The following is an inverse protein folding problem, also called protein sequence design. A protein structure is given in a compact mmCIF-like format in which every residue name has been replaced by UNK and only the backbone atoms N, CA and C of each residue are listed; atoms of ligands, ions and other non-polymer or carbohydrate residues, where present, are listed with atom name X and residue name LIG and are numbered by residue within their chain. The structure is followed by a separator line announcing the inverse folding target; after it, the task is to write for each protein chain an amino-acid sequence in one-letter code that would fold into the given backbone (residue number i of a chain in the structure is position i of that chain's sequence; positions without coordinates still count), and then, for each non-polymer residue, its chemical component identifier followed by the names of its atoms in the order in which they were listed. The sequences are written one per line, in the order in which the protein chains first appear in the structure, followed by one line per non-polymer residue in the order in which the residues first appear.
data_IF_215283950780
#
_entry.id   IF_215283950780
#
_cell.length_a   1.000
_cell.length_b   1.000
_cell.length_c   1.000
_cell.angle_alpha   90.00
_cell.angle_beta   90.00
_cell.angle_gamma   90.00
#
_symmetry.space_group_name_H-M   'P 1'
#
loop_
_entity.id
_entity.type
_entity.pdbx_description
1 polymer ?
#
# COMPACT_ATOMS: atom_id res chain seq x y z
N UNK A 1 -10.67 -7.63 -4.24
CA UNK A 1 -9.79 -8.55 -3.46
C UNK A 1 -10.37 -9.43 -2.94
N UNK A 2 -10.28 -11.01 -2.99
CA UNK A 2 -10.42 -11.67 -1.89
C UNK A 2 -9.60 -11.48 -0.57
N UNK A 3 -10.17 -10.77 0.41
CA UNK A 3 -9.74 -10.39 1.83
C UNK A 3 -8.87 -12.02 1.92
N UNK A 4 -7.64 -12.19 2.24
CA UNK A 4 -6.76 -13.34 2.55
C UNK A 4 -7.13 -13.02 4.26
N UNK A 5 -7.55 -14.59 4.28
CA UNK A 5 -7.59 -14.18 6.02
C UNK A 5 -6.08 -14.15 6.88
N UNK A 6 -5.20 -14.63 6.10
CA UNK A 6 -3.78 -14.72 6.87
C UNK A 6 -2.86 -13.63 5.11
N UNK A 7 -1.80 -13.01 6.27
CA UNK A 7 -0.77 -12.10 5.46
C UNK A 7 0.36 -13.36 6.10
N UNK A 8 1.17 -13.78 4.73
CA UNK A 8 2.49 -14.48 5.13
C UNK A 8 3.75 -13.21 4.70
N UNK A 9 4.81 -13.53 5.45
CA UNK A 9 5.91 -12.74 6.10
C UNK A 9 7.20 -13.70 5.90
N UNK A 10 8.11 -13.36 5.47
CA UNK A 10 9.42 -14.22 6.00
C UNK A 10 10.59 -12.82 6.46
N UNK A 11 10.83 -13.52 7.55
CA UNK A 11 11.52 -12.81 9.00
C UNK A 11 12.66 -14.10 9.67
N UNK A 12 14.00 -13.55 9.66
CA UNK A 12 14.66 -14.65 10.59
C UNK A 12 15.07 -15.87 10.27
N UNK A 13 14.67 -16.77 9.29
CA UNK A 13 14.71 -17.87 9.10
C UNK A 13 13.53 -18.45 9.56
N UNK A 14 12.13 -17.76 10.22
CA UNK A 14 10.70 -18.09 10.18
C UNK A 14 9.69 -17.57 9.28
N UNK A 15 9.22 -18.21 9.00
CA UNK A 15 7.79 -18.29 8.35
C UNK A 15 6.76 -17.45 9.41
N UNK A 16 6.18 -15.95 9.61
CA UNK A 16 5.34 -14.92 9.91
C UNK A 16 3.93 -15.06 9.24
N UNK A 17 3.41 -15.17 9.76
CA UNK A 17 1.63 -15.46 9.71
C UNK A 17 0.81 -14.65 10.60
N UNK A 18 0.09 -13.92 9.96
CA UNK A 18 -0.51 -12.36 10.39
C UNK A 18 -2.17 -12.71 9.75
N UNK A 19 -3.00 -12.48 11.07
CA UNK A 19 -4.32 -12.69 10.96
C UNK A 19 -4.40 -11.39 10.41
N UNK A 20 -5.08 -11.17 9.18
CA UNK A 20 -5.78 -10.11 8.41
C UNK A 20 -7.05 -9.78 9.36
N UNK A 21 -8.04 -8.65 9.52
CA UNK A 21 -9.39 -8.33 10.11
C UNK A 21 -9.06 -9.53 11.87
N UNK A 22 -9.59 -8.00 13.03
CA UNK A 22 -9.45 -8.90 13.87
C UNK A 22 -10.61 -8.96 14.24
N UNK A 23 -11.25 -10.09 15.65
CA UNK A 23 -12.06 -10.84 16.01
C UNK A 23 -12.42 -12.31 15.33
N UNK A 24 -10.81 -13.06 15.21
CA UNK A 24 -11.26 -14.27 15.33
C UNK A 24 -12.06 -15.05 16.34
N UNK A 25 -13.46 -15.72 16.44
CA UNK A 25 -14.04 -16.31 16.78
C UNK A 25 -13.66 -17.77 17.37
N UNK A 26 -12.58 -17.98 16.41
CA UNK A 26 -12.11 -19.40 16.49
C UNK A 26 -10.92 -19.67 16.03
N UNK A 27 -10.01 -20.23 16.61
CA UNK A 27 -8.52 -20.90 15.95
C UNK A 27 -8.26 -21.06 14.57
N UNK A 28 -7.74 -20.97 14.16
CA UNK A 28 -7.04 -21.59 12.64
C UNK A 28 -6.34 -22.32 12.67
N UNK A 29 -6.47 -23.22 11.36
CA UNK A 29 -5.11 -24.53 11.00
C UNK A 29 -4.35 -23.98 9.90
N UNK A 30 -3.06 -23.60 10.17
CA UNK A 30 -2.34 -23.56 9.22
C UNK A 30 -1.79 -24.65 8.52
N UNK A 31 -1.35 -25.61 7.83
CA UNK A 31 -1.15 -26.85 7.38
C UNK A 31 0.38 -26.45 6.17
N UNK A 32 1.17 -26.65 6.98
CA UNK A 32 3.31 -25.81 6.32
C UNK A 32 3.20 -27.73 5.95
N UNK A 33 3.44 -27.59 4.35
CA UNK A 33 3.96 -29.01 3.51
C UNK A 33 5.49 -28.21 3.36
N UNK A 34 6.58 -28.84 4.13
CA UNK A 34 7.70 -28.66 3.79
C UNK A 34 8.67 -29.60 3.71
N UNK A 35 9.21 -29.72 2.23
CA UNK A 35 9.59 -31.41 1.75
C UNK A 35 9.10 -32.67 1.94
N UNK A 36 8.01 -32.43 1.58
CA UNK A 36 6.88 -33.30 1.41
C UNK A 36 6.08 -33.54 2.46
N UNK A 37 6.52 -33.27 3.70
CA UNK A 37 5.37 -33.58 5.31
C UNK A 37 4.72 -32.32 5.56
N UNK A 38 3.53 -32.83 6.15
CA UNK A 38 2.64 -31.97 6.56
C UNK A 38 3.10 -31.85 8.01
N UNK A 39 3.30 -30.70 8.48
CA UNK A 39 2.58 -30.02 10.10
C UNK A 39 1.40 -29.38 9.65
N UNK A 40 1.16 -29.64 11.15
CA UNK A 40 -0.58 -28.97 11.41
C UNK A 40 -0.51 -27.86 12.56
N UNK A 41 -0.10 -26.52 12.56
CA UNK A 41 0.22 -25.80 13.38
C UNK A 41 -1.17 -24.93 13.94
N UNK A 42 -1.73 -25.35 15.32
CA UNK A 42 -3.07 -24.10 15.57
C UNK A 42 -2.36 -22.67 15.13
N UNK A 43 -3.07 -22.11 15.23
CA UNK A 43 -3.10 -20.45 14.90
C UNK A 43 -4.22 -20.08 16.04
N UNK A 44 -4.38 -19.56 17.35
CA UNK A 44 -4.98 -19.28 18.83
C UNK A 44 -5.79 -17.73 18.15
N UNK A 45 -7.08 -18.05 18.31
CA UNK A 45 -8.12 -16.87 17.93
C UNK A 45 -7.40 -15.51 18.36
N UNK A 46 -6.54 -15.77 19.71
CA UNK A 46 -6.32 -14.64 20.04
C UNK A 46 -5.16 -13.87 20.02
N UNK A 47 -4.31 -14.63 19.42
CA UNK A 47 -2.96 -14.18 18.71
C UNK A 47 -3.43 -13.61 17.13
N UNK A 48 -2.36 -12.53 17.02
CA UNK A 48 -2.61 -11.59 15.73
C UNK A 48 -1.78 -12.31 14.67
N UNK A 49 -0.70 -12.75 15.21
CA UNK A 49 0.62 -13.64 14.77
C UNK A 49 1.52 -14.75 14.77
N UNK A 50 1.71 -15.30 14.32
CA UNK A 50 2.19 -16.62 14.79
C UNK A 50 3.62 -17.15 14.32
N UNK A 51 4.95 -17.07 14.62
CA UNK A 51 5.73 -17.46 14.62
C UNK A 51 5.92 -19.11 13.97
N UNK A 52 6.35 -19.77 13.24
CA UNK A 52 6.48 -20.74 12.26
C UNK A 52 7.91 -20.89 11.84
N UNK A 53 8.40 -21.88 12.85
CA UNK A 53 10.25 -22.27 12.75
C UNK A 53 10.06 -23.27 11.42
N UNK A 54 10.61 -22.60 10.24
CA UNK A 54 10.59 -23.46 8.95
C UNK A 54 11.36 -23.13 8.07
N UNK A 55 12.70 -24.68 7.93
CA UNK A 55 13.79 -24.19 7.36
C UNK A 55 13.98 -23.85 5.96
N UNK A 56 14.66 -22.90 5.83
CA UNK A 56 15.22 -21.69 5.02
C UNK A 56 15.46 -22.20 3.47
N UNK A 57 15.44 -22.91 2.96
CA UNK A 57 17.00 -23.51 2.19
C UNK A 57 16.12 -24.09 0.70
N UNK A 58 15.33 -24.03 0.33
CA UNK A 58 14.53 -24.67 -0.73
C UNK A 58 13.50 -25.08 -0.73
N UNK A 59 12.22 -24.48 -0.50
CA UNK A 59 11.00 -25.35 -0.89
C UNK A 59 9.91 -24.33 -1.13
N UNK A 60 9.10 -24.26 -2.27
CA UNK A 60 7.70 -24.01 -2.51
C UNK A 60 7.00 -24.75 -1.65
N UNK A 61 7.17 -24.29 -0.55
CA UNK A 61 6.32 -24.33 0.63
C UNK A 61 4.74 -24.31 0.18
N UNK A 62 3.50 -24.65 0.29
CA UNK A 62 2.09 -24.55 0.53
C UNK A 62 1.80 -24.61 1.93
N UNK A 63 1.45 -23.57 2.19
CA UNK A 63 0.75 -22.80 3.27
C UNK A 63 -0.73 -23.08 3.10
N UNK A 64 -1.17 -24.45 4.14
CA UNK A 64 -3.43 -24.32 4.01
C UNK A 64 -3.41 -23.35 5.24
N UNK A 65 -4.36 -22.65 4.61
CA UNK A 65 -5.06 -22.03 6.11
C UNK A 65 -6.74 -22.35 6.15
N UNK A 66 -6.98 -23.29 6.70
CA UNK A 66 -7.84 -23.86 7.11
C UNK A 66 -8.73 -23.44 8.24
N UNK A 67 -10.17 -23.95 8.64
CA UNK A 67 -11.11 -23.93 9.49
C UNK A 67 -10.73 -24.93 10.65
N UNK A 68 -10.52 -24.78 11.81
CA UNK A 68 -10.96 -25.67 13.02
C UNK A 68 -12.83 -25.55 12.81
N UNK A 69 -13.25 -26.64 12.35
CA UNK A 69 -15.25 -27.01 12.29
C UNK A 69 -16.08 -25.79 11.54
N UNK A 70 -16.99 -26.40 11.40
CA UNK A 70 -17.50 -25.74 10.10
C UNK A 70 -18.58 -24.15 11.30
N UNK A 71 -18.14 -22.81 9.98
CA UNK A 71 -18.84 -21.41 9.91
C UNK A 71 -17.86 -20.84 10.91
N UNK A 72 -17.33 -20.06 9.93
CA UNK A 72 -16.45 -18.49 9.97
C UNK A 72 -15.15 -18.39 8.84
N UNK A 73 -15.65 -17.13 8.19
CA UNK A 73 -14.69 -16.29 7.30
C UNK A 73 -14.48 -16.76 6.16
N UNK A 74 -13.54 -17.57 6.33
CA UNK A 74 -12.47 -18.05 4.94
C UNK A 74 -13.71 -19.36 4.17
N UNK A 75 -14.37 -19.20 3.24
CA UNK A 75 -15.31 -20.17 2.79
C UNK A 75 -14.73 -21.45 2.17
N UNK A 76 -12.95 -21.38 1.90
CA UNK A 76 -12.27 -22.58 1.22
C UNK A 76 -11.21 -22.36 1.53
N UNK A 77 -10.33 -23.51 1.97
CA UNK A 77 -8.82 -23.65 1.84
C UNK A 77 -7.90 -22.78 1.07
N UNK A 78 -7.34 -21.99 1.15
CA UNK A 78 -6.10 -21.39 0.73
C UNK A 78 -4.81 -21.66 1.18
N UNK A 79 -4.21 -21.68 -0.34
CA UNK A 79 -2.91 -22.38 -0.81
C UNK A 79 -2.13 -21.27 -0.99
N UNK A 80 -0.82 -21.01 -0.16
CA UNK A 80 -0.06 -19.81 -0.08
C UNK A 80 1.09 -20.61 -1.17
N UNK A 81 1.86 -20.43 -2.08
CA UNK A 81 3.06 -20.54 -2.54
C UNK A 81 4.28 -19.98 -2.06
N UNK A 82 5.19 -20.12 -1.31
CA UNK A 82 6.27 -19.47 -1.10
C UNK A 82 7.30 -19.13 -1.90
N UNK A 83 7.53 -18.76 -2.63
CA UNK A 83 8.71 -18.01 -3.53
C UNK A 83 9.15 -17.11 -2.60
N UNK A 84 10.69 -17.33 -2.10
CA UNK A 84 11.39 -16.45 -1.30
C UNK A 84 11.86 -15.91 -2.20
N UNK A 85 12.35 -15.54 -3.49
CA UNK A 85 13.04 -14.65 -4.41
C UNK A 85 12.46 -14.49 -5.06
N UNK A 86 12.23 -12.56 -4.12
CA UNK A 86 11.43 -11.41 -4.29
C UNK A 86 12.97 -10.91 -5.00
N UNK A 87 12.76 -10.84 -6.71
CA UNK A 87 14.25 -10.56 -7.37
C UNK A 87 14.23 -9.09 -7.44
N UNK A 88 13.17 -8.06 -7.22
CA UNK A 88 13.21 -7.07 -6.72
C UNK A 88 12.14 -6.50 -5.89
N UNK A 89 12.40 -5.60 -5.34
CA UNK A 89 11.02 -4.78 -4.20
C UNK A 89 11.03 -3.34 -4.73
N UNK A 90 9.82 -3.36 -5.19
CA UNK A 90 9.25 -2.05 -5.41
C UNK A 90 8.40 -1.67 -4.48
N UNK A 91 8.78 -0.13 -4.31
CA UNK A 91 7.73 0.61 -3.60
C UNK A 91 6.99 1.62 -4.28
N UNK A 92 5.55 1.95 -3.92
CA UNK A 92 4.89 2.88 -4.82
C UNK A 92 4.17 3.79 -4.07
N UNK A 93 4.54 4.58 -3.64
CA UNK A 93 3.81 5.81 -2.37
C UNK A 93 4.14 7.04 -2.89
N UNK A 94 2.75 7.89 -2.03
CA UNK A 94 2.48 9.24 -2.53
C UNK A 94 1.01 9.73 -1.31
N UNK A 95 0.79 10.91 -1.50
CA UNK A 95 -0.32 11.14 -0.76
C UNK A 95 -1.37 10.13 -0.68
N UNK A 96 -1.73 10.15 0.06
CA UNK A 96 -3.00 9.54 0.22
C UNK A 96 -4.27 10.05 -0.57
N UNK A 97 -4.97 9.32 -1.49
CA UNK A 97 -5.82 9.27 -2.25
C UNK A 97 -5.02 10.11 -4.05
N UNK A 98 -3.76 9.58 -4.21
CA UNK A 98 -3.47 9.42 -5.21
C UNK A 98 -3.68 8.05 -6.33
N UNK A 99 -4.23 7.45 -5.91
CA UNK A 99 -4.35 6.09 -6.84
C UNK A 99 -3.63 5.02 -6.88
N UNK A 100 -2.68 4.92 -5.34
CA UNK A 100 -2.22 3.58 -4.66
C UNK A 100 -2.28 2.41 -5.05
N UNK A 101 -4.05 2.00 -4.77
CA UNK A 101 -4.93 1.05 -5.16
C UNK A 101 -5.11 0.51 -6.20
N UNK A 102 -5.45 1.58 -7.30
CA UNK A 102 -5.47 1.24 -9.11
C UNK A 102 -4.42 0.93 -9.32
N UNK A 103 -3.42 1.62 -9.12
CA UNK A 103 -1.77 1.32 -9.58
C UNK A 103 -1.31 -0.56 -9.19
N UNK A 104 -1.59 -0.82 -7.98
CA UNK A 104 -1.51 -1.88 -7.37
C UNK A 104 -2.01 -3.24 -8.04
N UNK A 105 -3.20 -3.09 -8.71
CA UNK A 105 -4.37 -3.86 -9.09
C UNK A 105 -4.38 -3.89 -10.82
N UNK A 106 -3.20 -2.76 -10.84
CA UNK A 106 -3.24 -2.68 -12.24
C UNK A 106 -1.59 -3.62 -12.83
N UNK A 107 -0.75 -3.42 -11.85
CA UNK A 107 0.38 -4.21 -11.81
C UNK A 107 0.35 -5.63 -11.68
N UNK A 108 -0.45 -5.72 -10.90
CA UNK A 108 -0.43 -7.27 -10.12
C UNK A 108 -0.47 -8.11 -11.34
N UNK A 109 0.02 -9.68 -11.01
CA UNK A 109 -0.19 -10.27 -12.16
C UNK A 109 0.57 -10.01 -13.77
N UNK A 110 0.86 -9.15 -13.78
CA UNK A 110 2.42 -8.98 -14.83
C UNK A 110 3.40 -9.59 -14.63
N UNK A 111 3.85 -9.99 -16.05
CA UNK A 111 5.38 -10.61 -15.85
C UNK A 111 6.82 -9.82 -15.77
N UNK A 112 7.29 -10.22 -15.54
CA UNK A 112 8.70 -9.50 -15.25
C UNK A 112 9.74 -10.17 -16.52
N UNK A 113 10.77 -9.75 -16.77
CA UNK A 113 11.73 -9.74 -17.61
C UNK A 113 12.05 -11.26 -18.14
N UNK A 114 11.70 -12.07 -16.72
CA UNK A 114 12.46 -13.48 -17.13
C UNK A 114 11.08 -14.17 -16.68
N UNK A 115 9.72 -13.64 -17.14
CA UNK A 115 8.51 -14.38 -17.39
C UNK A 115 7.68 -14.84 -15.80
N UNK A 116 8.46 -14.68 -14.90
CA UNK A 116 7.61 -14.78 -13.48
C UNK A 116 6.49 -14.03 -13.06
N UNK A 117 5.81 -14.56 -12.77
CA UNK A 117 4.40 -13.44 -11.87
C UNK A 117 4.93 -12.59 -11.14
N UNK A 118 4.37 -11.41 -11.33
CA UNK A 118 4.36 -10.31 -10.08
C UNK A 118 3.48 -10.41 -9.58
N UNK A 119 3.36 -10.49 -8.15
CA UNK A 119 2.50 -10.07 -7.36
C UNK A 119 2.47 -8.27 -6.66
N UNK A 120 1.66 -8.03 -7.00
CA UNK A 120 1.34 -6.07 -6.33
C UNK A 120 0.52 -6.35 -5.48
N UNK A 121 0.66 -5.64 -4.30
CA UNK A 121 -0.19 -5.50 -2.86
C UNK A 121 -0.22 -4.00 -2.92
N UNK A 122 -1.80 -3.73 -2.17
CA UNK A 122 -1.89 -2.13 -1.91
C UNK A 122 -2.31 -2.66 -0.54
N UNK A 123 -1.45 -1.73 0.83
CA UNK A 123 -1.47 -1.11 2.20
C UNK A 123 -1.67 -2.27 3.19
N UNK A 124 -0.57 -3.81 2.92
CA UNK A 124 -0.40 -5.03 3.01
C UNK A 124 -0.03 -4.72 4.82
N UNK A 125 -0.56 -5.19 5.71
CA UNK A 125 -0.20 -5.29 6.85
C UNK A 125 -0.70 -4.05 7.56
N UNK A 126 -1.46 -3.32 6.83
CA UNK A 126 -2.08 -1.78 7.30
C UNK A 126 -2.43 -1.62 8.95
N UNK A 127 -2.93 -2.63 9.34
CA UNK A 127 -3.41 -2.84 10.67
C UNK A 127 -2.46 -3.12 11.55
N UNK A 128 -1.19 -3.25 11.58
CA UNK A 128 -0.21 -3.60 12.05
C UNK A 128 0.85 -2.72 12.06
N UNK A 129 0.85 -2.00 10.84
CA UNK A 129 1.79 -0.90 10.79
C UNK A 129 1.45 0.83 11.32
N UNK A 130 0.30 1.18 10.66
CA UNK A 130 -0.47 2.32 11.00
C UNK A 130 -0.38 2.54 13.02
N UNK A 131 -0.43 1.58 13.68
CA UNK A 131 0.30 1.95 15.13
C UNK A 131 1.68 2.10 15.41
N UNK A 132 2.82 1.56 14.53
CA UNK A 132 3.76 1.67 14.44
C UNK A 132 4.09 3.32 14.32
N UNK A 133 3.03 3.64 13.53
CA UNK A 133 3.44 5.00 12.65
C UNK A 133 2.88 5.67 13.84
N UNK A 134 1.71 5.76 14.40
CA UNK A 134 1.79 6.58 15.75
C UNK A 134 2.29 6.70 16.81
N UNK A 135 3.04 5.31 16.73
CA UNK A 135 4.47 5.36 18.14
C UNK A 135 5.78 6.29 17.41
N UNK A 136 5.58 6.24 16.10
CA UNK A 136 7.29 7.08 15.55
C UNK A 136 8.40 5.52 15.71
N UNK A 137 8.07 4.37 15.53
CA UNK A 137 8.48 3.02 15.17
C UNK A 137 8.96 2.84 13.95
N UNK A 138 9.54 4.31 13.23
CA UNK A 138 10.41 3.74 11.69
C UNK A 138 10.92 2.04 11.49
N UNK A 139 11.96 1.41 12.73
CA UNK A 139 12.47 0.32 12.70
C UNK A 139 11.69 -0.66 12.44
N UNK A 140 10.73 -0.57 13.41
CA UNK A 140 8.99 -1.75 13.40
C UNK A 140 8.71 -2.14 12.16
N UNK A 141 8.36 -0.88 11.59
CA UNK A 141 7.48 -0.88 10.27
C UNK A 141 9.11 -0.93 9.13
N UNK A 142 9.96 -0.62 9.24
CA UNK A 142 11.03 -1.10 8.09
C UNK A 142 11.26 -2.90 8.25
N UNK A 143 11.46 -3.41 9.66
CA UNK A 143 11.27 -4.80 10.19
C UNK A 143 10.19 -5.38 9.02
N UNK A 144 8.47 -4.87 9.36
CA UNK A 144 7.69 -5.13 8.41
C UNK A 144 7.63 -5.12 7.17
N UNK A 145 8.35 -4.65 6.72
CA UNK A 145 8.10 -4.40 5.40
C UNK A 145 9.53 -5.12 4.69
N UNK A 146 10.53 -5.39 5.50
CA UNK A 146 11.24 -6.41 4.88
C UNK A 146 11.24 -7.37 4.49
N UNK A 147 10.12 -7.94 5.82
CA UNK A 147 9.73 -9.75 5.25
C UNK A 147 8.14 -9.89 4.90
N UNK A 148 7.69 -8.79 3.58
CA UNK A 148 6.77 -9.16 3.18
C UNK A 148 7.69 -9.86 1.56
N UNK A 149 6.55 -10.69 1.78
CA UNK A 149 7.21 -11.66 0.31
C UNK A 149 6.58 -11.20 -1.22
N UNK A 150 6.09 -9.91 -1.39
CA UNK A 150 5.32 -9.34 -2.45
C UNK A 150 6.58 -8.89 -3.55
N UNK A 151 6.18 -8.65 -4.65
CA UNK A 151 7.74 -8.04 -5.44
C UNK A 151 7.00 -6.30 -5.25
N UNK A 152 5.95 -5.46 -5.58
CA UNK A 152 5.50 -4.63 -4.73
C UNK A 152 4.42 -3.84 -4.20
N UNK A 153 5.15 -3.38 -3.16
CA UNK A 153 3.96 -2.77 -2.53
C UNK A 153 3.39 -0.81 -2.97
N UNK A 154 2.24 -1.34 -2.76
CA UNK A 154 1.70 0.05 -3.47
C UNK A 154 1.17 0.49 -1.88
N UNK A 155 1.49 1.43 -0.74
CA UNK A 155 0.99 2.28 0.22
C UNK A 155 1.36 3.60 0.67
N UNK A 156 0.23 4.41 0.47
CA UNK A 156 0.42 5.62 1.07
C UNK A 156 1.00 6.23 2.44
N UNK A 157 0.73 5.56 3.14
CA UNK A 157 1.46 5.86 4.72
C UNK A 157 2.99 6.08 4.73
N UNK A 158 3.52 5.38 3.66
CA UNK A 158 5.45 5.32 3.79
C UNK A 158 5.78 6.79 3.57
N UNK A 159 4.50 7.58 2.54
CA UNK A 159 5.38 9.02 2.47
C UNK A 159 5.29 9.79 3.97
N UNK A 160 4.53 9.34 4.95
CA UNK A 160 4.50 10.37 5.89
C UNK A 160 6.08 9.56 7.13
N UNK A 161 6.19 8.62 6.44
CA UNK A 161 7.48 8.16 7.44
C UNK A 161 8.78 7.47 6.47
N UNK A 162 9.48 8.38 5.76
CA UNK A 162 10.27 8.02 4.54
C UNK A 162 11.50 7.13 5.42
N UNK A 163 12.33 7.39 6.48
CA UNK A 163 13.00 6.86 6.95
C UNK A 163 12.74 5.10 7.21
N UNK A 164 11.00 4.46 7.59
CA UNK A 164 10.67 3.32 7.35
C UNK A 164 10.91 3.07 5.81
N UNK A 165 11.36 3.38 4.50
CA UNK A 165 11.17 2.94 3.35
C UNK A 165 12.40 1.88 2.95
N UNK A 166 11.95 0.75 2.77
CA UNK A 166 12.99 0.11 2.35
C UNK A 166 12.11 -0.89 1.13
N UNK A 167 13.22 -0.55 0.09
CA UNK A 167 12.77 -0.88 -1.20
C UNK A 167 14.26 -0.74 -2.04
N UNK A 168 13.92 -1.68 -3.25
CA UNK A 168 15.19 -1.59 -4.28
C UNK A 168 15.32 -0.34 -5.37
N UNK A 169 13.39 -0.05 -4.90
CA UNK A 169 13.25 1.19 -6.37
C UNK A 169 11.87 1.89 -5.22
N UNK A 170 11.75 2.90 -5.80
CA UNK A 170 10.71 3.77 -4.91
C UNK A 170 10.11 4.95 -6.04
N UNK A 171 8.77 4.48 -6.25
CA UNK A 171 8.20 5.51 -7.30
C UNK A 171 7.44 6.40 -6.52
N UNK A 172 7.38 7.66 -6.65
CA UNK A 172 6.63 8.62 -6.12
C UNK A 172 5.45 8.67 -7.04
N UNK A 173 4.38 8.44 -7.26
CA UNK A 173 2.73 8.37 -7.38
C UNK A 173 2.20 9.91 -6.85
N UNK A 174 2.32 11.41 -8.10
CA UNK A 174 1.56 12.17 -7.11
C UNK A 174 0.09 12.14 -8.25
N UNK A 175 -0.52 13.01 -7.86
CA UNK A 175 -1.69 13.42 -8.01
C UNK A 175 -1.61 14.84 -7.96
N UNK A 176 -3.02 15.66 -9.09
CA UNK A 176 -3.21 17.09 -8.78
C UNK A 176 -3.16 17.11 -7.23
N UNK A 177 -3.16 18.21 -6.38
CA UNK A 177 -3.16 18.54 -4.44
C UNK A 177 -4.50 18.90 -4.86
N UNK A 178 -4.96 19.73 -5.62
CA UNK A 178 -7.04 20.25 -5.70
C UNK A 178 -7.15 19.14 -4.92
N UNK A 179 -7.48 17.91 -6.09
CA UNK A 179 -8.35 16.73 -6.22
C UNK A 179 -7.74 15.80 -5.24
N UNK A 180 -6.54 15.65 -4.66
CA UNK A 180 -6.29 14.96 -3.64
C UNK A 180 -7.27 15.75 -2.06
N UNK A 181 -6.34 17.03 -1.63
CA UNK A 181 -7.10 17.88 -0.73
C UNK A 181 -8.61 17.66 -0.81
N UNK A 182 -9.40 18.00 -1.62
CA UNK A 182 -11.00 17.70 -1.93
C UNK A 182 -11.36 16.17 -1.43
N UNK A 183 -10.55 15.34 -2.03
CA UNK A 183 -11.12 14.23 -1.91
C UNK A 183 -11.01 13.39 -0.49
N UNK A 184 -9.87 13.86 0.03
CA UNK A 184 -9.55 14.39 1.45
C UNK A 184 -10.55 14.62 2.41
N UNK A 185 -10.79 15.66 2.12
CA UNK A 185 -11.94 16.29 2.88
C UNK A 185 -13.52 15.44 3.14
N UNK A 186 -13.59 15.17 1.39
CA UNK A 186 -14.85 14.31 1.31
C UNK A 186 -15.09 12.89 1.71
N UNK A 187 -13.42 12.29 2.50
CA UNK A 187 -13.59 10.77 3.12
C UNK A 187 -12.94 11.13 4.54
N UNK A 188 -13.64 12.52 5.13
CA UNK A 188 -13.28 12.23 6.43
C UNK A 188 -11.63 12.53 6.90
N UNK A 189 -11.44 13.15 6.12
CA UNK A 189 -9.87 13.32 6.52
C UNK A 189 -9.52 14.19 7.92
N UNK A 190 -9.15 13.83 9.06
CA UNK A 190 -9.50 15.02 10.26
C UNK A 190 -10.88 15.07 10.89
N UNK A 191 -11.66 14.24 10.69
CA UNK A 191 -13.31 14.01 11.36
C UNK A 191 -13.73 13.58 12.14
N UNK A 192 -12.25 12.09 12.54
CA UNK A 192 -12.50 11.05 13.30
C UNK A 192 -11.25 11.07 14.75
N UNK A 193 -11.64 9.93 15.13
CA UNK A 193 -10.27 9.45 15.95
C UNK A 193 -9.72 8.22 15.29
N UNK A 194 -10.00 7.69 13.85
CA UNK A 194 -9.76 5.92 13.21
C UNK A 194 -8.22 6.68 13.18
N UNK A 195 -7.39 5.24 13.58
CA UNK A 195 -6.19 5.02 13.23
C UNK A 195 -5.60 5.70 11.63
N UNK A 196 -6.20 6.02 10.88
CA UNK A 196 -5.62 6.48 9.70
C UNK A 196 -5.70 8.20 10.01
N UNK A 197 -6.33 8.46 10.52
CA UNK A 197 -6.64 9.90 11.26
C UNK A 197 -5.81 10.59 12.14
N UNK A 198 -5.05 9.07 12.90
CA UNK A 198 -4.43 9.33 14.25
C UNK A 198 -3.08 9.43 13.45
N UNK A 199 -2.78 9.15 12.32
CA UNK A 199 -0.91 9.16 11.82
C UNK A 199 -0.98 10.21 11.15
N UNK A 200 -1.86 11.08 10.91
CA UNK A 200 -1.75 12.69 9.67
C UNK A 200 -1.24 13.17 11.29
N UNK A 201 -0.26 14.21 10.77
CA UNK A 201 -0.05 15.74 11.21
C UNK A 201 -0.50 16.52 11.27
N UNK A 202 -1.02 17.42 12.29
CA UNK A 202 -2.09 18.44 12.85
C UNK A 202 -1.06 19.50 13.01
N UNK A 203 -1.29 20.72 11.71
CA UNK A 203 -0.90 21.86 11.56
C UNK A 203 -1.53 23.09 12.11
N UNK A 204 -2.88 22.64 12.52
CA UNK A 204 -4.21 23.78 12.34
C UNK A 204 -4.94 23.31 13.20
N UNK A 205 -6.06 24.38 13.62
CA UNK A 205 -6.95 23.92 14.31
C UNK A 205 -8.47 23.47 12.79
N UNK A 206 -7.71 24.42 11.13
CA UNK A 206 -8.66 24.35 10.27
C UNK A 206 -8.58 23.08 9.48
N UNK A 207 -9.55 22.38 9.10
CA UNK A 207 -9.26 21.39 8.26
C UNK A 207 -9.13 21.32 7.01
N UNK A 208 -8.67 22.31 6.00
CA UNK A 208 -8.58 22.01 5.06
C UNK A 208 -7.27 22.47 4.88
N UNK A 209 -6.89 23.72 5.88
CA UNK A 209 -5.26 23.66 5.81
C UNK A 209 -4.52 22.71 6.38
N UNK A 210 -5.14 21.98 7.18
CA UNK A 210 -4.31 20.38 7.50
C UNK A 210 -4.28 19.39 6.20
N UNK A 211 -5.41 19.53 5.49
CA UNK A 211 -4.95 18.80 4.24
C UNK A 211 -4.23 19.33 3.33
N UNK A 212 -4.22 20.39 3.23
CA UNK A 212 -3.30 21.03 2.51
C UNK A 212 -1.75 20.66 2.76
N UNK A 213 -1.51 21.19 4.07
CA UNK A 213 -0.11 20.47 4.35
C UNK A 213 0.23 19.26 4.41
N UNK A 214 -0.59 18.71 4.95
CA UNK A 214 -0.44 17.03 4.63
C UNK A 214 -0.24 16.34 3.58
N UNK A 215 -0.68 17.05 2.09
CA UNK A 215 -0.89 16.88 0.70
C UNK A 215 1.12 17.13 0.68
N UNK A 216 0.93 18.53 0.99
CA UNK A 216 2.45 19.05 0.43
C UNK A 216 3.59 18.42 1.36
N UNK A 217 3.68 17.77 2.67
CA UNK A 217 4.40 17.32 3.03
C UNK A 217 4.67 15.54 3.03
N UNK A 218 3.65 14.89 2.12
CA UNK A 218 3.80 13.39 1.87
C UNK A 218 4.02 13.49 0.56
N UNK A 219 4.30 14.49 -0.35
CA UNK A 219 4.35 14.91 -1.72
C UNK A 219 5.69 14.85 -1.69
N UNK A 220 6.06 16.14 -0.90
CA UNK A 220 8.02 16.69 -0.65
C UNK A 220 8.71 15.50 -0.53
N UNK A 221 8.27 14.83 0.87
CA UNK A 221 8.79 13.57 1.61
C UNK A 221 9.48 12.82 0.36
N UNK A 222 8.38 12.54 -1.10
CA UNK A 222 8.09 10.92 -1.33
C UNK A 222 9.30 11.71 -2.93
N UNK A 223 9.24 12.91 -3.09
CA UNK A 223 10.15 13.61 -4.25
C UNK A 223 11.00 13.53 -3.94
N UNK A 224 11.32 13.82 -2.24
CA UNK A 224 13.36 13.53 -2.17
C UNK A 224 13.84 12.24 -1.87
N UNK A 225 12.74 11.23 -1.83
CA UNK A 225 13.43 9.12 -1.79
C UNK A 225 12.90 8.73 -3.17
N UNK A 226 11.85 9.19 -4.12
CA UNK A 226 11.84 8.21 -5.02
C UNK A 226 13.11 8.35 -6.04
N UNK A 227 13.02 7.15 -6.89
CA UNK A 227 13.75 7.45 -7.98
C UNK A 227 13.03 7.70 -9.09
N UNK A 228 12.23 7.29 -9.22
CA UNK A 228 11.30 7.92 -10.17
C UNK A 228 9.50 8.49 -10.45
N UNK A 229 9.45 9.76 -10.87
CA UNK A 229 8.21 10.05 -10.38
C UNK A 229 6.51 10.35 -11.78
N UNK A 230 5.21 9.79 -10.99
CA UNK A 230 4.64 9.96 -12.15
C UNK A 230 3.21 10.18 -11.96
N UNK A 231 2.72 11.00 -12.91
CA UNK A 231 1.09 11.70 -12.79
C UNK A 231 0.04 10.59 -12.68
N UNK A 232 -0.61 10.84 -11.82
CA UNK A 232 -1.71 9.79 -11.90
C UNK A 232 -2.53 10.05 -13.03
N UNK A 233 -3.28 11.48 -13.50
CA UNK A 233 -3.28 12.21 -14.51
C UNK A 233 -2.81 11.37 -15.92
N UNK A 234 -1.69 11.47 -15.95
CA UNK A 234 -0.85 11.09 -17.44
C UNK A 234 -1.04 9.59 -17.62
N UNK A 235 -0.55 8.78 -16.79
CA UNK A 235 -1.28 7.25 -16.45
C UNK A 235 -2.57 6.94 -17.25
N UNK A 236 -3.42 8.02 -16.53
CA UNK A 236 -4.88 7.66 -16.97
C UNK A 236 -4.66 8.04 -19.00
N UNK A 237 -3.93 9.00 -18.89
CA UNK A 237 -4.45 9.46 -20.50
C UNK A 237 -3.33 9.21 -21.15
N UNK A 238 -2.79 8.25 -20.80
CA UNK A 238 -1.77 7.85 -22.02
C UNK A 238 -0.90 6.40 -22.01
N UNK A 239 -0.79 5.70 -22.47
CA UNK A 239 -0.77 4.07 -22.67
C UNK A 239 0.76 3.65 -22.92
N UNK A 240 1.06 5.54 -23.80
CA UNK A 240 2.86 5.62 -23.15
C UNK A 240 3.37 5.54 -21.80
N UNK A 241 2.77 6.66 -21.30
CA UNK A 241 3.04 6.51 -19.84
C UNK A 241 2.88 5.50 -18.87
N UNK A 242 1.79 4.75 -18.82
CA UNK A 242 1.79 3.57 -18.48
C UNK A 242 2.61 2.62 -18.85
N UNK A 243 3.19 2.69 -20.23
CA UNK A 243 4.42 1.83 -20.83
C UNK A 243 5.77 1.84 -19.99
N UNK A 244 5.89 3.39 -19.67
CA UNK A 244 6.93 3.69 -19.30
C UNK A 244 6.79 3.26 -17.82
N UNK A 245 5.55 3.75 -17.16
CA UNK A 245 6.15 2.71 -15.54
C UNK A 245 6.00 1.65 -15.68
N UNK A 246 5.57 0.55 -16.50
CA UNK A 246 6.02 -0.95 -16.17
C UNK A 246 7.18 -0.81 -16.78
N UNK A 247 7.82 -0.58 -17.54
CA UNK A 247 8.80 -0.72 -17.75
C UNK A 247 10.18 -0.12 -16.71
N UNK A 248 9.66 0.86 -16.16
CA UNK A 248 10.60 1.91 -14.94
C UNK A 248 10.84 0.70 -13.79
N UNK A 249 9.25 -0.18 -13.39
CA UNK A 249 9.20 -1.26 -12.36
C UNK A 249 9.69 -2.57 -12.93
N UNK A 250 10.70 -2.55 -13.72
CA UNK A 250 11.37 -3.80 -14.46
C UNK A 250 9.97 -4.47 -15.36
N UNK A 251 9.32 -4.36 -15.62
CA UNK A 251 7.97 -5.74 -16.25
C UNK A 251 7.77 -5.87 -17.29
N UNK A 252 6.77 -6.71 -17.90
CA UNK A 252 6.45 -6.25 -19.45
C UNK A 252 5.35 -6.11 -19.74
N UNK A 253 5.01 -5.25 -20.74
CA UNK A 253 4.38 -4.25 -21.08
C UNK A 253 2.56 -5.10 -21.34
N UNK A 254 1.79 -5.72 -20.92
CA UNK A 254 0.65 -6.20 -20.96
C UNK A 254 -0.45 -6.02 -21.99
N UNK A 255 -0.56 -4.57 -22.37
CA UNK A 255 -1.28 -3.92 -22.75
C UNK A 255 -2.76 -3.56 -21.90
N UNK A 256 -2.77 -4.12 -20.79
CA UNK A 256 -3.52 -3.76 -19.62
C UNK A 256 -4.05 -2.30 -19.34
N UNK A 257 -5.40 -1.89 -19.25
CA UNK A 257 -5.55 -0.12 -18.73
C UNK A 257 -5.66 -0.18 -17.33
N UNK A 258 -5.76 0.71 -16.78
CA UNK A 258 -6.24 0.99 -15.75
C UNK A 258 -7.21 0.89 -15.14
N UNK A 259 -7.36 -0.08 -14.20
CA UNK A 259 -8.67 0.39 -13.23
C UNK A 259 -9.50 1.47 -13.19
N UNK A 260 -10.55 1.94 -13.82
CA UNK A 260 -11.19 2.86 -13.41
C UNK A 260 -11.64 2.71 -11.99
N UNK A 261 -11.04 3.92 -10.93
CA UNK A 261 -11.42 4.05 -9.54
C UNK A 261 -12.48 5.52 -9.64
N UNK A 262 -13.61 4.65 -9.38
CA UNK A 262 -15.00 5.33 -9.22
C UNK A 262 -15.88 6.52 -10.34
N UNK A 263 -16.19 6.10 -11.09
CA UNK A 263 -16.56 7.24 -12.17
C UNK A 263 -17.68 7.97 -11.60
N UNK A 264 -17.40 8.41 -10.19
CA UNK A 264 -18.23 9.28 -9.41
C UNK A 264 -17.89 10.60 -9.68
N UNK A 265 -18.44 11.73 -10.64
CA UNK A 265 -17.77 13.42 -11.12
C UNK A 265 -17.84 14.10 -9.57
N UNK A 266 -18.40 13.85 -8.39
CA UNK A 266 -18.39 14.39 -7.45
C UNK A 266 -17.12 14.44 -6.14
N UNK A 267 -16.13 13.34 -6.18
CA UNK A 267 -15.76 13.09 -5.24
C UNK A 267 -14.55 13.96 -5.02
N UNK A 268 -14.32 14.77 -6.18
CA UNK A 268 -12.67 15.68 -5.62
C UNK A 268 -13.26 16.69 -7.21
N UNK A 269 -14.44 17.47 -6.49
CA UNK A 269 -14.64 19.07 -7.43
C UNK A 269 -14.69 19.96 -6.65
N UNK A 270 -13.03 20.69 -6.90
CA UNK A 270 -12.18 21.64 -5.75
C UNK A 270 -13.06 23.03 -6.98
N UNK A 271 -13.87 23.15 -7.45
CA UNK A 271 -14.86 24.31 -7.93
C UNK A 271 -15.44 25.14 -6.74
N UNK A 272 -15.89 24.87 -5.63
CA UNK A 272 -17.10 24.85 -5.08
C UNK A 272 -15.74 25.51 -3.41
N UNK A 273 -14.58 25.45 -3.46
CA UNK A 273 -13.71 26.28 -2.62
C UNK A 273 -13.68 27.73 -2.70
N UNK A 274 -14.05 28.41 -1.27
CA UNK A 274 -14.12 29.78 -1.31
C UNK A 274 -13.10 30.25 -1.17
N UNK A 275 -13.29 31.55 -1.64
CA UNK A 275 -11.91 32.85 -1.69
C UNK A 275 -10.41 32.16 -0.89
N UNK A 276 -10.76 31.83 0.13
CA UNK A 276 -9.76 31.64 1.33
C UNK A 276 -9.44 30.72 1.22
N UNK A 277 -10.23 29.34 0.83
CA UNK A 277 -9.46 28.07 0.84
C UNK A 277 -8.40 28.13 -1.18
N UNK A 278 -8.90 28.85 -1.74
CA UNK A 278 -8.07 28.98 -2.55
C UNK A 278 -6.36 29.60 -2.57
N UNK A 279 -6.83 30.66 -1.97
CA UNK A 279 -5.62 31.66 -0.98
C UNK A 279 -4.58 30.52 -0.08
N UNK A 280 -5.40 29.95 0.61
CA UNK A 280 -4.47 28.97 1.19
C UNK A 280 -3.58 27.74 0.80
N UNK A 281 -4.73 27.34 -0.69
CA UNK A 281 -4.32 26.04 -1.31
C UNK A 281 -3.07 26.68 -1.74
N UNK A 282 -2.81 27.86 -3.10
CA UNK A 282 -1.60 28.62 -3.52
C UNK A 282 -0.76 28.67 -2.41
N UNK A 283 -1.04 29.54 -1.36
CA UNK A 283 0.16 29.76 -0.52
C UNK A 283 1.28 28.04 0.29
N UNK A 284 0.16 27.14 0.06
CA UNK A 284 0.78 25.77 1.48
C UNK A 284 1.18 24.81 0.55
N UNK A 285 -0.04 24.81 -0.79
CA UNK A 285 0.55 23.75 -1.82
C UNK A 285 1.01 23.94 -3.19
N UNK A 286 1.25 25.50 -3.68
CA UNK A 286 1.33 26.14 -4.85
C UNK A 286 3.47 25.81 -5.39
N UNK A 287 3.95 26.05 -4.44
CA UNK A 287 5.54 25.46 -4.39
C UNK A 287 5.62 24.02 -5.08
N UNK A 288 4.83 22.82 -4.31
CA UNK A 288 4.59 21.50 -5.12
C UNK A 288 4.22 21.53 -6.30
N UNK A 289 2.55 21.93 -6.16
CA UNK A 289 2.00 22.21 -7.52
C UNK A 289 2.60 22.88 -8.63
N UNK A 290 3.45 23.92 -8.66
CA UNK A 290 4.45 24.19 -9.47
C UNK A 290 5.30 23.07 -10.16
N UNK A 291 5.92 22.68 -8.87
CA UNK A 291 7.08 21.48 -9.93
C UNK A 291 6.34 20.58 -10.29
N UNK A 292 4.93 19.81 -10.07
CA UNK A 292 4.87 18.76 -10.69
C UNK A 292 3.35 18.91 -11.57
N UNK A 293 2.74 19.86 -11.71
CA UNK A 293 1.69 20.24 -12.26
C UNK A 293 1.96 21.89 -13.04
N UNK A 294 3.03 21.67 -13.76
CA UNK A 294 3.17 23.20 -14.53
C UNK A 294 1.79 23.71 -15.21
N UNK A 295 1.47 25.11 -15.04
CA UNK A 295 -0.03 25.43 -15.44
C UNK A 295 -1.01 25.16 -15.16
N UNK A 296 -0.92 24.73 -13.73
CA UNK A 296 -1.61 24.42 -12.88
C UNK A 296 -3.29 25.57 -12.25
N UNK A 297 -1.95 26.71 -12.62
CA UNK A 297 -2.56 28.09 -12.27
C UNK A 297 -3.70 28.50 -13.41
N UNK A 298 -3.74 28.15 -14.63
CA UNK A 298 -4.67 28.55 -15.33
C UNK A 298 -5.81 27.74 -16.06
#
# INVERSE_FOLDING_TARGET
MKATAVELAVSDNCLLAYKLCREWKRDLVLTVNEAGKERKLRFPKHLDRLSIDAVTESCSDVVKVGRSGIRGLIDKDENYVLDQQVSRRVLISGSGRCGTQAISQFLDGMLDQNNKVVNARHETLHEFILPLLVAGDAEGISKIARDMMHDIESAPYYALCPDAIHADYVVHLVRDGRRVVQSGMNRGWYDDNSLWNQIKPVFSKDRFENCCHLWRLTTDNMTQCADATFRLEDLVASAQERARLVSTVGLQWSGKELPLANQGKLSSDYTQWTVRQQAQFDEICGPMMDRHYPDWRN
#
